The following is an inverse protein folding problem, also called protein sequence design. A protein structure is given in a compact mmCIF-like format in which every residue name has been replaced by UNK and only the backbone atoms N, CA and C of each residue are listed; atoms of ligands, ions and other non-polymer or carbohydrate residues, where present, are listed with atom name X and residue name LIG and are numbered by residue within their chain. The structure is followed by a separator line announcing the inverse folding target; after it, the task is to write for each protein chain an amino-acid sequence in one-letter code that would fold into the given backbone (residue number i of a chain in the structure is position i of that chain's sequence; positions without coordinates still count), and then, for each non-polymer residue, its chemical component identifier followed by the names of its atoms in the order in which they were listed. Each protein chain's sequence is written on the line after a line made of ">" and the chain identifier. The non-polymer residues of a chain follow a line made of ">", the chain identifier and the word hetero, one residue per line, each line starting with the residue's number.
data_IF_153242121080
#
_entry.id   IF_153242121080
#
_cell.length_a   1.000
_cell.length_b   1.000
_cell.length_c   1.000
_cell.angle_alpha   90.00
_cell.angle_beta   90.00
_cell.angle_gamma   90.00
#
_symmetry.space_group_name_H-M   'P 1'
#
loop_
_entity.id
_entity.type
_entity.pdbx_description
1 polymer ?
#
# COMPACT_ATOMS: atom_id res chain seq x y z
N UNK A 1 -13.49 -2.08 5.23
CA UNK A 1 -12.65 -3.02 5.43
C UNK A 1 -12.63 -3.40 6.85
N UNK A 2 -13.02 -4.20 7.00
CA UNK A 2 -12.46 -4.59 8.39
C UNK A 2 -11.29 -5.17 8.37
N UNK A 3 -10.36 -4.47 8.86
CA UNK A 3 -9.34 -4.97 9.27
C UNK A 3 -8.73 -5.20 11.05
N UNK A 4 -7.92 -6.49 10.91
CA UNK A 4 -7.83 -6.95 12.64
C UNK A 4 -7.18 -5.92 12.66
N UNK A 5 -7.14 -5.13 14.25
CA UNK A 5 -6.54 -4.35 14.94
C UNK A 5 -5.38 -4.68 15.38
N UNK A 6 -4.12 -3.95 15.49
CA UNK A 6 -2.57 -4.20 15.54
C UNK A 6 -2.25 -4.69 16.46
N UNK A 7 -3.10 -4.58 18.18
CA UNK A 7 -2.84 -5.41 19.30
C UNK A 7 -3.62 -6.70 18.55
N UNK A 8 -4.70 -7.18 18.17
CA UNK A 8 -5.19 -8.47 17.98
C UNK A 8 -3.93 -9.13 17.25
N UNK A 9 -3.60 -8.51 16.01
CA UNK A 9 -2.63 -8.94 15.57
C UNK A 9 -1.21 -9.87 16.18
N UNK A 10 -0.82 -8.88 17.05
CA UNK A 10 0.50 -8.85 17.87
C UNK A 10 0.47 -10.04 18.72
N UNK A 11 -0.89 -10.14 19.58
CA UNK A 11 -1.08 -11.12 20.60
C UNK A 11 -1.71 -12.54 19.50
N UNK A 12 -1.94 -12.55 18.73
CA UNK A 12 -1.93 -13.81 18.31
C UNK A 12 -0.78 -14.47 17.79
N UNK A 13 -0.04 -13.80 17.16
CA UNK A 13 1.27 -14.49 16.12
C UNK A 13 2.70 -13.88 17.03
N UNK A 14 3.57 -14.57 17.02
CA UNK A 14 4.74 -14.06 17.48
C UNK A 14 5.58 -13.10 16.08
N UNK A 15 4.65 -11.58 16.31
CA UNK A 15 5.59 -11.12 15.39
C UNK A 15 5.03 -9.10 15.48
N UNK A 16 5.58 -8.42 15.65
CA UNK A 16 5.62 -6.89 15.63
C UNK A 16 5.07 -6.17 14.65
N UNK A 17 3.76 -5.03 14.58
CA UNK A 17 4.09 -3.81 13.57
C UNK A 17 4.79 -2.84 13.66
N UNK A 18 5.31 -3.02 12.29
CA UNK A 18 6.40 -1.69 12.75
C UNK A 18 5.42 -0.48 11.99
N UNK A 19 5.21 -0.57 11.02
CA UNK A 19 4.02 0.37 10.41
C UNK A 19 2.82 -0.07 10.24
N UNK A 20 2.03 0.69 9.67
CA UNK A 20 0.40 0.57 9.82
C UNK A 20 -0.20 1.83 9.58
N UNK A 21 0.28 2.23 8.17
CA UNK A 21 -0.14 3.69 7.23
C UNK A 21 -0.96 3.87 6.42
N UNK A 22 -1.43 4.80 5.81
CA UNK A 22 -1.81 5.39 4.75
C UNK A 22 -0.70 5.57 3.65
N UNK A 23 -0.75 4.25 2.30
CA UNK A 23 0.37 4.79 1.25
C UNK A 23 0.17 5.74 0.39
N UNK A 24 0.51 6.95 0.94
CA UNK A 24 -0.07 8.04 0.59
C UNK A 24 0.30 8.46 -1.02
N UNK A 25 -0.82 8.88 -1.85
CA UNK A 25 -0.63 8.90 -3.11
C UNK A 25 -0.19 7.40 -3.88
N UNK A 26 -0.95 6.46 -3.57
CA UNK A 26 -1.24 5.30 -4.49
C UNK A 26 -2.42 5.26 -4.91
N UNK A 27 -3.75 6.09 -4.62
CA UNK A 27 -4.80 6.58 -5.11
C UNK A 27 -4.83 7.25 -6.39
N UNK A 28 -5.46 6.83 -7.10
CA UNK A 28 -5.22 7.21 -8.67
C UNK A 28 -6.10 8.82 -9.19
N UNK A 29 -5.41 9.55 -9.92
CA UNK A 29 -5.78 11.06 -10.00
C UNK A 29 -7.25 11.07 -10.75
N UNK A 30 -7.77 12.23 -10.22
CA UNK A 30 -9.22 12.30 -11.22
C UNK A 30 -9.76 13.48 -10.28
N UNK A 31 -10.81 14.04 -10.96
CA UNK A 31 -12.08 15.00 -10.26
C UNK A 31 -11.98 14.42 -8.86
N UNK A 32 -12.40 13.23 -9.00
CA UNK A 32 -12.26 12.06 -7.38
C UNK A 32 -11.43 11.29 -7.63
N UNK A 33 -10.22 11.59 -6.64
CA UNK A 33 -9.07 11.02 -6.10
C UNK A 33 -10.04 9.47 -5.73
N UNK A 34 -9.56 7.85 -6.31
CA UNK A 34 -9.29 7.10 -5.56
C UNK A 34 -8.42 7.16 -4.16
N UNK A 35 -9.37 6.33 -3.77
CA UNK A 35 -8.61 6.03 -2.32
C UNK A 35 -7.11 5.18 -2.12
N UNK A 36 -6.46 5.88 -0.98
CA UNK A 36 -4.82 5.85 -1.00
C UNK A 36 -4.98 4.18 -0.05
N UNK A 37 -4.54 3.42 -0.75
CA UNK A 37 -3.55 2.00 -0.19
C UNK A 37 -2.84 1.81 1.18
N UNK A 38 -2.84 1.19 1.69
CA UNK A 38 -2.05 0.81 2.81
C UNK A 38 -0.93 0.20 3.04
N UNK A 39 0.13 1.10 4.21
CA UNK A 39 1.47 -0.16 4.23
C UNK A 39 1.27 -0.82 5.43
N UNK A 40 1.83 -1.94 5.51
CA UNK A 40 1.93 -2.99 6.67
C UNK A 40 3.39 -3.43 6.90
N UNK A 41 3.97 -2.91 7.48
CA UNK A 41 5.44 -3.53 7.79
C UNK A 41 5.50 -4.49 9.13
N UNK A 42 5.34 -5.94 8.91
CA UNK A 42 5.47 -7.06 9.96
C UNK A 42 6.70 -7.46 10.24
N UNK A 43 7.27 -7.96 11.11
CA UNK A 43 8.50 -8.36 11.80
C UNK A 43 8.39 -9.75 12.36
N UNK A 44 8.69 -11.18 12.34
CA UNK A 44 8.53 -11.61 12.53
C UNK A 44 9.33 -12.22 13.84
N UNK A 45 9.15 -12.90 15.03
CA UNK A 45 9.70 -12.81 16.40
C UNK A 45 10.19 -14.13 16.71
N UNK A 46 9.86 -15.45 15.72
CA UNK A 46 10.01 -16.55 15.56
C UNK A 46 9.97 -17.06 13.96
N UNK A 47 10.43 -18.09 13.81
CA UNK A 47 10.92 -18.23 12.43
C UNK A 47 8.77 -18.76 12.22
N UNK A 48 8.76 -19.24 11.19
CA UNK A 48 7.14 -19.23 10.53
C UNK A 48 7.23 -19.59 9.14
N UNK A 49 5.64 -19.93 8.52
CA UNK A 49 5.55 -19.97 7.19
C UNK A 49 4.15 -19.02 6.88
N UNK A 50 4.75 -18.34 5.59
CA UNK A 50 3.94 -17.02 5.27
C UNK A 50 3.40 -17.69 4.19
N UNK A 51 2.01 -17.23 3.69
CA UNK A 51 0.90 -17.51 2.49
C UNK A 51 0.32 -16.14 2.37
N UNK A 52 0.55 -16.24 1.06
CA UNK A 52 -0.05 -15.33 0.50
C UNK A 52 -1.40 -15.42 -0.71
N UNK A 53 -2.16 -14.82 -0.25
CA UNK A 53 -3.06 -14.63 -1.11
C UNK A 53 -3.77 -13.45 -1.55
N UNK A 54 -2.73 -13.01 -2.49
CA UNK A 54 -3.48 -11.24 -2.70
C UNK A 54 -3.70 -11.27 -4.55
N UNK A 55 -4.33 -10.06 -4.62
CA UNK A 55 -4.82 -9.71 -6.09
C UNK A 55 -4.38 -8.40 -6.84
N UNK A 56 -4.61 -7.58 -7.60
CA UNK A 56 -4.11 -6.56 -7.96
C UNK A 56 -2.56 -5.98 -8.12
N UNK A 57 -1.95 -6.87 -8.56
CA UNK A 57 -0.39 -6.62 -7.83
C UNK A 57 0.23 -7.24 -9.56
N UNK A 58 -0.33 -6.88 -10.24
CA UNK A 58 0.15 -7.31 -11.68
C UNK A 58 -0.85 -5.80 -12.68
N UNK A 59 -1.92 -5.95 -12.26
CA UNK A 59 -2.74 -5.31 -12.96
C UNK A 59 -3.67 -3.82 -11.62
N UNK A 60 -3.33 -2.83 -11.67
CA UNK A 60 -3.49 -1.80 -11.33
C UNK A 60 -5.40 -1.80 -11.03
N UNK A 61 -6.00 -1.25 -10.64
CA UNK A 61 -7.36 -0.50 -10.29
C UNK A 61 -7.79 0.02 -11.14
N UNK A 62 -8.08 0.19 -12.29
CA UNK A 62 -8.59 1.15 -13.44
C UNK A 62 -9.20 2.64 -12.74
N UNK A 63 -8.93 3.45 -13.20
CA UNK A 63 -9.23 4.79 -13.40
C UNK A 63 -10.27 4.94 -14.34
N UNK A 64 -11.58 5.62 -14.18
CA UNK A 64 -12.85 5.71 -15.15
C UNK A 64 -12.64 6.89 -15.50
N UNK A 65 -13.81 7.44 -16.82
CA UNK A 65 -13.88 8.82 -17.13
C UNK A 65 -12.88 9.47 -17.14
N UNK A 66 -11.56 9.32 -17.79
CA UNK A 66 -10.89 10.22 -17.90
C UNK A 66 -9.80 10.00 -16.39
N UNK A 67 -9.86 9.13 -15.46
CA UNK A 67 -9.57 9.43 -14.05
C UNK A 67 -7.94 8.35 -14.53
N UNK A 68 -6.64 8.52 -13.66
CA UNK A 68 -5.77 7.89 -13.79
C UNK A 68 -5.87 6.36 -12.84
N UNK A 69 -5.57 5.82 -13.32
CA UNK A 69 -5.06 4.16 -12.37
C UNK A 69 -4.47 4.28 -11.08
N UNK A 70 -5.11 3.61 -10.24
CA UNK A 70 -4.30 3.83 -8.57
C UNK A 70 -3.14 2.92 -9.17
N UNK A 71 -2.52 2.78 -7.97
CA UNK A 71 -1.03 1.82 -8.03
C UNK A 71 -0.87 0.25 -7.66
N UNK A 72 -0.66 -0.29 -8.38
CA UNK A 72 -0.42 -2.06 -7.90
C UNK A 72 -0.35 -2.34 -6.43
N UNK A 73 -0.40 -3.15 -6.17
CA UNK A 73 -0.27 -3.26 -4.64
C UNK A 73 1.27 -4.15 -5.03
N UNK A 74 2.10 -4.01 -3.51
CA UNK A 74 3.58 -4.38 -3.79
C UNK A 74 3.61 -5.78 -2.36
N UNK A 75 4.65 -6.54 -2.68
CA UNK A 75 5.08 -7.31 -1.57
C UNK A 75 6.23 -7.33 -0.88
N UNK A 76 7.41 -7.42 0.11
CA UNK A 76 8.41 -7.24 -0.43
C UNK A 76 9.17 -7.59 0.99
N UNK A 77 9.68 -9.04 1.05
CA UNK A 77 10.31 -9.70 2.04
C UNK A 77 11.80 -8.70 2.34
N UNK A 78 11.90 -8.27 3.40
CA UNK A 78 13.33 -7.96 3.63
C UNK A 78 14.06 -8.38 5.03
N UNK A 79 15.18 -8.98 4.82
CA UNK A 79 15.91 -10.27 5.31
C UNK A 79 16.56 -9.41 6.17
N UNK A 80 17.20 -10.75 7.40
CA UNK A 80 17.73 -9.40 8.35
C UNK A 80 19.32 -9.06 8.29
N UNK A 81 19.63 -9.23 7.09
CA UNK A 81 20.67 -8.45 6.72
C UNK A 81 20.28 -7.70 5.90
N UNK A 82 18.90 -6.79 5.46
CA UNK A 82 18.60 -5.98 5.09
C UNK A 82 18.15 -5.76 4.15
N UNK A 83 18.87 -6.88 3.15
CA UNK A 83 18.34 -6.98 1.59
C UNK A 83 16.67 -7.32 1.64
N UNK A 84 16.34 -7.06 -0.01
CA UNK A 84 15.01 -7.01 -0.14
C UNK A 84 14.74 -8.20 -1.34
N UNK A 85 13.67 -8.77 -1.18
CA UNK A 85 13.11 -9.68 -2.25
C UNK A 85 11.49 -9.62 -2.38
N UNK A 86 11.58 -9.20 -3.59
CA UNK A 86 9.96 -8.81 -4.17
C UNK A 86 9.12 -10.29 -4.60
N UNK A 87 8.06 -10.60 -3.67
CA UNK A 87 7.39 -11.71 -3.87
C UNK A 87 6.14 -11.40 -4.87
N UNK A 88 6.09 -12.65 -5.45
CA UNK A 88 4.65 -12.92 -5.96
C UNK A 88 3.38 -12.57 -5.47
N UNK A 89 2.57 -12.39 -6.63
CA UNK A 89 1.24 -12.28 -5.78
C UNK A 89 0.38 -13.24 -5.04
N UNK A 90 0.78 -14.49 -5.24
CA UNK A 90 0.35 -15.85 -4.97
C UNK A 90 1.42 -16.86 -4.52
N UNK A 91 2.02 -16.99 -2.98
CA UNK A 91 3.18 -17.60 -2.71
C UNK A 91 3.02 -17.65 -1.31
N UNK A 92 3.93 -19.16 -1.03
CA UNK A 92 4.05 -19.47 0.14
C UNK A 92 5.48 -19.79 0.54
N UNK A 93 6.33 -19.07 1.60
CA UNK A 93 7.70 -18.58 2.18
C UNK A 93 8.00 -18.97 3.95
N UNK A 94 9.14 -19.60 4.27
CA UNK A 94 9.64 -19.38 5.56
C UNK A 94 10.24 -18.62 5.45
N UNK A 95 10.12 -17.82 6.58
CA UNK A 95 10.61 -16.03 7.12
C UNK A 95 11.37 -16.93 8.17
N UNK A 96 12.20 -16.02 8.78
CA UNK A 96 13.44 -16.09 10.23
C UNK A 96 13.18 -15.13 10.70
N UNK A 97 13.45 -15.46 12.14
CA UNK A 97 13.79 -14.36 13.40
C UNK A 97 14.14 -13.00 12.39
N UNK A 98 13.49 -11.97 12.98
CA UNK A 98 13.99 -10.40 12.88
C UNK A 98 13.84 -10.31 11.26
N UNK A 99 13.42 -11.19 10.27
CA UNK A 99 12.65 -10.54 9.01
C UNK A 99 11.47 -9.64 8.99
N UNK A 100 11.31 -9.34 8.00
CA UNK A 100 10.16 -8.44 7.83
C UNK A 100 9.50 -8.43 6.00
N UNK A 101 7.83 -8.56 6.40
CA UNK A 101 7.25 -8.34 5.11
C UNK A 101 6.49 -6.78 4.86
N UNK A 102 6.92 -6.51 4.02
CA UNK A 102 6.32 -5.04 3.94
C UNK A 102 4.96 -5.77 2.94
N UNK A 103 4.34 -5.02 2.90
CA UNK A 103 2.88 -5.34 2.37
C UNK A 103 2.12 -4.00 1.91
N UNK A 104 2.31 -3.44 1.11
CA UNK A 104 1.48 -2.49 0.18
C UNK A 104 0.36 -2.62 -0.58
N UNK A 105 -0.97 -2.17 -0.02
CA UNK A 105 -2.01 -2.52 -0.70
C UNK A 105 -2.21 -1.95 -1.85
N UNK A 106 -3.45 -1.91 -2.66
CA UNK A 106 -3.41 -1.23 -4.26
C UNK A 106 -4.37 -0.25 -3.80
N UNK A 107 -3.94 1.07 -4.09
CA UNK A 107 -4.58 2.09 -4.15
C UNK A 107 -5.85 1.97 -5.15
N UNK A 108 -7.08 3.07 -4.94
CA UNK A 108 -8.06 2.64 -6.07
C UNK A 108 -8.50 3.64 -7.32
N UNK A 109 -8.85 3.66 -8.67
CA UNK A 109 -8.77 4.44 -9.64
C UNK A 109 -9.33 5.72 -9.26
N UNK A 110 -8.87 6.95 -9.85
CA UNK A 110 -9.63 8.06 -9.83
C UNK A 110 -10.80 7.84 -11.33
N UNK A 111 -11.68 9.37 -10.73
CA UNK A 111 -12.82 9.12 -11.62
C UNK A 111 -12.49 11.02 -12.50
N UNK A 112 -12.99 11.11 -13.24
CA UNK A 112 -13.03 12.13 -13.88
C UNK A 112 -11.86 13.11 -14.15
N UNK A 113 -11.46 13.63 -14.84
CA UNK A 113 -10.14 14.20 -15.45
C UNK A 113 -9.86 15.29 -14.09
N UNK A 114 -8.95 15.20 -14.20
CA UNK A 114 -8.09 16.19 -12.92
C UNK A 114 -8.83 17.95 -13.47
N UNK A 115 -9.08 18.80 -12.98
CA UNK A 115 -9.21 20.18 -13.37
C UNK A 115 -7.68 20.70 -12.66
N UNK A 116 -6.86 20.90 -14.16
CA UNK A 116 -5.88 21.82 -14.27
C UNK A 116 -6.15 22.47 -13.37
N UNK A 117 -4.92 22.75 -12.65
CA UNK A 117 -5.01 24.04 -11.62
C UNK A 117 -5.05 25.31 -12.29
N UNK A 118 -6.22 26.13 -12.59
CA UNK A 118 -5.94 27.87 -12.85
C UNK A 118 -5.23 28.10 -12.31
N UNK A 119 -3.53 28.66 -12.80
CA UNK A 119 -3.00 29.46 -12.51
C UNK A 119 -3.19 30.02 -11.26
N UNK A 120 -2.31 30.73 -10.27
CA UNK A 120 -2.24 30.97 -8.63
C UNK A 120 -3.07 32.66 -9.22
N UNK A 121 -4.30 33.05 -9.10
CA UNK A 121 -4.92 34.47 -8.93
C UNK A 121 -3.75 35.30 -8.39
N UNK A 122 -3.50 36.35 -9.66
CA UNK A 122 -2.94 37.07 -9.86
C UNK A 122 -2.78 38.00 -8.96
N UNK A 123 -2.11 38.95 -8.11
CA UNK A 123 -1.66 40.05 -7.29
C UNK A 123 -3.10 40.66 -6.96
N UNK A 124 -4.22 40.69 -6.08
CA UNK A 124 -4.67 41.68 -5.71
C UNK A 124 -4.41 43.37 -5.95
N UNK A 125 -5.16 44.16 -6.43
CA UNK A 125 -4.62 45.32 -7.18
C UNK A 125 -5.55 45.98 -6.06
N UNK A 126 -5.28 46.60 -4.88
CA UNK A 126 -5.55 47.71 -3.77
C UNK A 126 -6.01 48.74 -4.65
N UNK A 127 -7.54 48.96 -3.94
CA UNK A 127 -7.70 50.31 -3.72
C UNK A 127 -7.44 50.74 -2.24
#
# INVERSE_FOLDING_TARGET
>A
TAITDPEILELRFPVRLREFSLRRGSGGKGEWRGGDGLVRDIEFLEPMTVSFLTQRRGKAPRGARGGGDGLPGRQVLVRADGSTESLPAICSLEVRLAERLRIETPGGGGWGTEKADSAPAGPIAGR
#
